data_IF_055554613735
#
_entry.id   IF_055554613735
#
_cell.length_a   1.000
_cell.length_b   1.000
_cell.length_c   1.000
_cell.angle_alpha   90.00
_cell.angle_beta   90.00
_cell.angle_gamma   90.00
#
_symmetry.space_group_name_H-M   'P 1'
#
loop_
_entity.id
_entity.type
_entity.pdbx_description
1 polymer ?
#
# COMPACT_ATOMS: atom_id res chain seq x y z
N UNK A 1 -41.85 6.31 -14.09
CA UNK A 1 -41.53 8.13 -13.27
C UNK A 1 -40.89 7.49 -12.56
N UNK A 2 -39.35 7.25 -13.03
CA UNK A 2 -38.45 7.35 -11.66
C UNK A 2 -38.23 8.89 -11.08
N UNK A 3 -37.94 8.82 -9.24
CA UNK A 3 -38.43 9.66 -8.72
C UNK A 3 -36.96 9.95 -8.24
N UNK A 4 -35.92 10.65 -8.54
CA UNK A 4 -34.33 10.89 -8.06
C UNK A 4 -34.24 11.70 -6.77
N UNK A 5 -34.13 10.45 -5.81
CA UNK A 5 -33.47 11.38 -4.58
C UNK A 5 -32.32 11.91 -4.46
N UNK A 6 -31.61 13.14 -4.98
CA UNK A 6 -30.64 13.52 -4.32
C UNK A 6 -30.61 13.77 -3.48
N UNK A 7 -29.67 13.33 -2.15
CA UNK A 7 -29.04 13.68 -1.89
C UNK A 7 -28.24 14.59 -1.60
N UNK A 8 -28.17 15.88 -0.61
CA UNK A 8 -27.46 17.21 -1.32
C UNK A 8 -26.77 17.33 0.57
N UNK A 9 -26.11 16.08 0.88
CA UNK A 9 -25.50 16.18 2.14
C UNK A 9 -23.99 15.31 2.11
N UNK A 10 -22.93 16.16 1.30
CA UNK A 10 -21.96 15.28 0.67
C UNK A 10 -20.99 16.48 1.40
N UNK A 11 -20.94 17.26 2.26
CA UNK A 11 -19.94 18.37 2.82
C UNK A 11 -19.44 17.53 4.17
N UNK A 12 -20.58 17.36 5.32
CA UNK A 12 -20.86 17.57 6.29
C UNK A 12 -20.01 16.22 7.00
N UNK A 13 -20.51 14.97 6.18
CA UNK A 13 -19.92 13.70 6.59
C UNK A 13 -18.53 13.35 7.18
N UNK A 14 -17.97 13.74 6.05
CA UNK A 14 -16.75 13.29 5.98
C UNK A 14 -15.54 13.80 7.07
N UNK A 15 -15.88 14.76 7.61
CA UNK A 15 -14.97 15.71 8.54
C UNK A 15 -15.31 15.29 9.65
N UNK A 16 -16.49 14.91 10.21
CA UNK A 16 -16.91 14.14 11.04
C UNK A 16 -16.52 12.53 11.26
N UNK A 17 -16.00 12.30 10.38
CA UNK A 17 -15.92 10.55 10.46
C UNK A 17 -14.43 10.71 10.51
N UNK A 18 -13.33 11.38 10.79
CA UNK A 18 -12.07 11.78 10.86
C UNK A 18 -12.23 11.86 12.15
N UNK A 19 -13.19 12.74 13.06
CA UNK A 19 -12.72 13.23 14.46
C UNK A 19 -13.11 11.96 15.56
N UNK A 20 -14.09 10.50 15.14
CA UNK A 20 -14.24 9.66 15.96
C UNK A 20 -13.94 8.38 15.24
N UNK A 21 -12.36 7.52 15.89
CA UNK A 21 -12.22 6.77 15.45
C UNK A 21 -12.80 5.79 16.66
N UNK A 22 -13.27 3.83 15.88
CA UNK A 22 -13.89 3.85 17.00
C UNK A 22 -13.07 3.40 18.58
N UNK A 23 -11.93 3.24 18.41
CA UNK A 23 -10.94 3.70 19.33
C UNK A 23 -10.97 3.99 20.28
N UNK A 24 -11.47 4.75 20.34
CA UNK A 24 -12.01 5.66 21.49
C UNK A 24 -13.33 5.31 22.73
N UNK A 25 -14.38 4.56 21.30
CA UNK A 25 -15.73 4.16 22.65
C UNK A 25 -15.45 2.66 22.70
N UNK A 26 -14.52 1.42 22.33
CA UNK A 26 -14.60 0.09 22.63
C UNK A 26 -13.74 -0.64 23.07
N UNK A 27 -12.53 0.35 22.95
CA UNK A 27 -11.27 0.01 23.88
C UNK A 27 -10.58 -1.04 22.89
N UNK A 28 -11.27 -1.95 21.85
CA UNK A 28 -10.83 -3.04 21.31
C UNK A 28 -10.74 -2.59 19.99
N UNK A 29 -9.55 -3.10 19.43
CA UNK A 29 -8.85 -2.84 18.12
C UNK A 29 -9.62 -2.79 16.87
N UNK A 30 -9.71 -2.56 15.44
CA UNK A 30 -10.12 -3.56 15.00
C UNK A 30 -9.25 -4.42 14.28
N UNK A 31 -9.58 -5.68 13.53
CA UNK A 31 -8.68 -6.49 13.11
C UNK A 31 -8.36 -5.83 11.40
N UNK A 32 -7.14 -6.29 11.15
CA UNK A 32 -6.49 -6.07 9.68
C UNK A 32 -6.31 -7.29 9.21
N UNK A 33 -6.85 -7.14 7.84
CA UNK A 33 -6.59 -8.74 6.99
C UNK A 33 -6.42 -8.54 5.59
N UNK A 34 -5.06 -9.41 5.44
CA UNK A 34 -5.08 -9.55 3.81
C UNK A 34 -5.87 -9.78 3.13
N UNK A 35 -6.63 -9.79 2.22
CA UNK A 35 -7.48 -11.00 1.87
C UNK A 35 -7.13 -11.18 0.21
N UNK A 36 -7.89 -12.40 -0.85
CA UNK A 36 -7.75 -11.99 -1.74
C UNK A 36 -9.55 -12.48 -1.92
N UNK A 37 -10.15 -11.36 -2.84
CA UNK A 37 -11.44 -11.06 -2.94
C UNK A 37 -11.85 -12.40 -4.03
N UNK A 38 -11.17 -12.58 -4.85
CA UNK A 38 -11.70 -13.21 -6.07
C UNK A 38 -10.34 -14.10 -7.03
N UNK A 39 -10.60 -15.23 -7.58
CA UNK A 39 -9.84 -15.57 -8.66
C UNK A 39 -9.81 -15.98 -9.79
N UNK A 40 -9.13 -15.85 -11.07
CA UNK A 40 -9.57 -16.41 -12.67
C UNK A 40 -10.14 -18.01 -11.84
N UNK A 41 -10.74 -18.51 -13.03
CA UNK A 41 -11.67 -19.42 -13.08
C UNK A 41 -12.85 -19.85 -12.53
N UNK A 42 -13.58 -21.06 -12.72
CA UNK A 42 -14.33 -21.04 -12.87
C UNK A 42 -15.25 -20.87 -11.47
N UNK A 43 -16.39 -20.31 -11.20
CA UNK A 43 -17.03 -19.79 -10.10
C UNK A 43 -18.38 -20.19 -10.04
N UNK A 44 -19.47 -19.71 -8.78
CA UNK A 44 -20.74 -20.11 -9.21
C UNK A 44 -21.49 -19.25 -9.80
N UNK A 45 -21.10 -18.19 -10.15
CA UNK A 45 -21.88 -17.56 -11.06
C UNK A 45 -21.47 -17.97 -12.81
N UNK A 46 -19.84 -18.13 -13.02
CA UNK A 46 -20.11 -18.58 -14.22
C UNK A 46 -18.26 -18.61 -14.09
N UNK A 47 -17.67 -18.44 -14.94
CA UNK A 47 -16.14 -18.54 -15.59
C UNK A 47 -15.35 -17.08 -15.24
N UNK A 48 -14.90 -16.97 -14.54
CA UNK A 48 -14.41 -15.35 -14.26
C UNK A 48 -12.89 -15.18 -15.15
N UNK A 49 -12.66 -14.65 -16.00
CA UNK A 49 -11.03 -14.43 -16.88
C UNK A 49 -10.60 -13.42 -16.36
N UNK A 50 -8.91 -13.82 -16.65
CA UNK A 50 -7.76 -12.61 -15.73
C UNK A 50 -8.18 -11.25 -16.26
N UNK A 51 -8.79 -11.26 -17.74
CA UNK A 51 -8.81 -10.11 -18.13
C UNK A 51 -10.26 -9.11 -17.91
N UNK A 52 -10.91 -9.88 -17.56
CA UNK A 52 -12.41 -9.16 -17.02
C UNK A 52 -12.34 -8.67 -16.06
N UNK A 53 -11.82 -9.61 -14.98
CA UNK A 53 -10.91 -9.51 -13.49
C UNK A 53 -10.16 -8.20 -13.11
N UNK A 54 -9.16 -7.72 -14.53
CA UNK A 54 -8.13 -7.01 -14.04
C UNK A 54 -8.80 -5.51 -14.50
N UNK A 55 -9.61 -5.87 -15.49
CA UNK A 55 -10.55 -4.85 -16.05
C UNK A 55 -11.73 -3.86 -14.53
N UNK A 56 -12.05 -4.79 -14.05
CA UNK A 56 -13.24 -4.72 -12.93
C UNK A 56 -12.48 -4.15 -11.51
N UNK A 57 -10.88 -4.41 -11.76
CA UNK A 57 -10.10 -3.73 -10.66
C UNK A 57 -11.03 -2.23 -9.83
N UNK A 58 -11.22 -1.37 -10.65
CA UNK A 58 -11.41 0.00 -10.00
C UNK A 58 -12.64 -0.03 -9.64
N UNK A 59 -13.99 -1.31 -9.70
CA UNK A 59 -14.74 -1.53 -8.73
C UNK A 59 -14.72 -1.68 -7.46
N UNK A 60 -13.39 -2.08 -6.85
CA UNK A 60 -13.05 -2.63 -5.13
C UNK A 60 -12.19 -1.38 -4.68
N UNK A 61 -12.74 -0.17 -4.61
CA UNK A 61 -12.01 1.19 -4.21
C UNK A 61 -11.95 0.82 -2.04
N UNK A 62 -11.10 1.23 -1.81
CA UNK A 62 -10.57 1.52 -0.33
C UNK A 62 -12.30 2.11 0.10
N UNK A 63 -12.93 2.00 1.48
CA UNK A 63 -14.17 1.91 1.97
C UNK A 63 -15.62 1.20 1.24
N UNK A 64 -15.23 0.01 0.66
CA UNK A 64 -15.91 -0.81 -0.22
C UNK A 64 -16.58 -1.87 1.16
N UNK A 65 -17.42 -1.35 1.71
CA UNK A 65 -18.87 -2.28 2.90
C UNK A 65 -18.25 -3.98 2.80
N UNK A 66 -17.84 -4.45 3.77
CA UNK A 66 -17.71 -5.73 4.01
C UNK A 66 -18.92 -6.40 4.68
N UNK A 67 -19.88 -7.24 4.52
CA UNK A 67 -20.77 -8.27 5.51
C UNK A 67 -20.44 -9.32 6.24
N UNK A 68 -21.36 -9.77 7.14
CA UNK A 68 -21.03 -11.15 7.28
C UNK A 68 -22.33 -11.98 6.32
N UNK A 69 -21.81 -12.93 5.48
CA UNK A 69 -22.99 -13.61 4.64
C UNK A 69 -23.50 -12.77 3.57
N UNK A 70 -23.96 -13.43 2.30
CA UNK A 70 -24.70 -12.77 1.12
C UNK A 70 -25.83 -12.52 1.88
N UNK A 71 -26.75 -11.11 1.34
CA UNK A 71 -28.38 -11.14 1.25
C UNK A 71 -28.88 -12.28 0.69
N UNK A 72 -30.06 -12.48 1.70
CA UNK A 72 -31.08 -13.17 0.90
C UNK A 72 -31.36 -12.48 -0.41
N UNK A 73 -32.72 -13.63 -1.41
CA UNK A 73 -32.75 -12.77 -2.33
C UNK A 73 -34.00 -11.86 -1.96
N UNK A 74 -34.59 -11.76 -0.71
CA UNK A 74 -35.94 -11.44 -0.38
C UNK A 74 -34.64 -9.97 0.00
N UNK A 75 -33.81 -9.73 1.05
CA UNK A 75 -33.20 -9.28 1.51
C UNK A 75 -32.48 -8.06 0.25
N UNK A 76 -31.95 -8.78 -0.73
CA UNK A 76 -31.50 -7.93 -2.15
C UNK A 76 -32.97 -7.10 -2.74
N UNK A 77 -33.98 -7.75 -2.82
CA UNK A 77 -34.78 -7.00 -3.23
C UNK A 77 -35.48 -6.03 -2.13
N UNK A 78 -35.95 -6.28 -0.99
CA UNK A 78 -36.50 -5.12 -0.03
C UNK A 78 -35.54 -4.34 0.62
N UNK A 79 -34.51 -4.45 0.79
CA UNK A 79 -33.62 -3.91 1.69
C UNK A 79 -31.54 -3.83 0.90
N UNK A 80 -31.99 -3.28 -0.15
CA UNK A 80 -30.45 -3.40 -1.28
C UNK A 80 -29.41 -2.58 -0.40
N UNK A 81 -29.72 -1.79 0.74
CA UNK A 81 -29.09 -1.26 1.29
C UNK A 81 -28.07 -2.36 2.67
N UNK A 82 -28.78 -2.69 2.33
CA UNK A 82 -28.29 -4.57 4.18
C UNK A 82 -28.33 -3.70 5.28
N UNK A 83 -28.10 -4.59 5.67
CA UNK A 83 -28.56 -4.38 7.14
C UNK A 83 -27.22 -3.73 7.74
N UNK A 84 -27.16 -2.70 8.99
CA UNK A 84 -26.00 -2.48 9.71
C UNK A 84 -25.46 -3.23 10.81
N UNK A 85 -26.45 -4.50 11.10
CA UNK A 85 -26.15 -5.37 12.14
C UNK A 85 -24.74 -6.35 12.06
N UNK A 86 -24.77 -6.19 10.00
CA UNK A 86 -24.14 -7.79 9.22
C UNK A 86 -23.24 -6.88 8.68
N UNK A 87 -23.11 -5.40 8.80
CA UNK A 87 -21.86 -4.70 8.34
C UNK A 87 -20.69 -5.25 9.50
N UNK A 88 -19.80 -5.87 8.82
CA UNK A 88 -18.82 -6.53 9.54
C UNK A 88 -17.35 -5.65 9.65
N UNK A 89 -17.38 -4.93 8.44
CA UNK A 89 -15.87 -3.96 7.84
C UNK A 89 -15.57 -3.43 6.43
N UNK A 90 -14.42 -3.21 6.46
CA UNK A 90 -14.53 -2.60 4.82
C UNK A 90 -13.23 -2.52 4.52
N UNK A 91 -13.01 -2.45 3.25
CA UNK A 91 -11.79 -2.29 2.35
C UNK A 91 -11.11 -1.29 3.09
N UNK A 92 -9.81 -1.38 3.30
CA UNK A 92 -9.00 -0.33 3.71
C UNK A 92 -8.04 0.17 2.37
N UNK A 93 -7.45 -0.52 1.70
CA UNK A 93 -6.82 -0.26 0.28
C UNK A 93 -7.76 -0.38 -0.29
N UNK A 94 -7.90 0.32 -2.12
CA UNK A 94 -7.95 -0.19 -3.39
C UNK A 94 -7.52 -1.53 -3.93
N UNK A 95 -8.44 -2.46 -3.82
CA UNK A 95 -8.24 -3.60 -4.67
C UNK A 95 -6.90 -3.14 -5.90
N UNK A 96 -5.79 -4.19 -6.03
CA UNK A 96 -4.85 -5.11 -6.82
C UNK A 96 -5.20 -6.34 -7.23
N UNK A 97 -4.72 -6.34 -8.74
CA UNK A 97 -4.28 -7.65 -9.94
C UNK A 97 -3.04 -8.23 -9.02
N UNK A 98 -3.20 -9.33 -8.52
CA UNK A 98 -2.05 -10.02 -8.64
C UNK A 98 -1.34 -10.43 -9.62
N UNK A 99 -0.37 -11.05 -9.51
CA UNK A 99 0.62 -11.78 -10.47
C UNK A 99 -0.16 -13.00 -11.24
N UNK A 100 -1.14 -13.79 -10.30
CA UNK A 100 -2.15 -14.52 -10.42
C UNK A 100 -3.23 -14.50 -11.02
N UNK A 101 -3.87 -13.13 -11.73
CA UNK A 101 -5.01 -12.65 -12.34
C UNK A 101 -6.00 -12.81 -10.97
N UNK A 102 -5.30 -12.98 -10.02
CA UNK A 102 -6.42 -12.99 -8.57
C UNK A 102 -6.49 -11.28 -8.43
N UNK A 103 -7.71 -10.88 -7.05
CA UNK A 103 -7.85 -9.53 -6.87
C UNK A 103 -7.54 -9.50 -5.17
N UNK A 104 -6.83 -8.85 -4.97
CA UNK A 104 -6.75 -8.27 -3.43
C UNK A 104 -6.54 -6.83 -2.99
N UNK A 105 -6.92 -7.52 -1.80
CA UNK A 105 -6.66 -5.84 -0.63
C UNK A 105 -6.20 -6.24 0.92
N UNK A 106 -6.63 -5.10 1.42
CA UNK A 106 -6.42 -5.22 2.48
C UNK A 106 -7.91 -4.73 3.29
N UNK A 107 -8.50 -5.42 4.02
CA UNK A 107 -9.70 -5.16 5.06
C UNK A 107 -9.63 -4.84 6.55
N UNK A 108 -10.55 -3.95 6.85
CA UNK A 108 -10.41 -4.22 8.51
C UNK A 108 -11.72 -4.42 9.07
N UNK A 109 -11.98 -5.26 9.45
CA UNK A 109 -13.04 -5.95 10.55
C UNK A 109 -13.31 -5.17 11.77
N UNK A 110 -14.43 -4.93 12.16
CA UNK A 110 -15.01 -4.17 12.90
C UNK A 110 -14.78 -4.93 14.27
N UNK A 111 -14.52 -4.37 15.76
CA UNK A 111 -14.08 -4.82 16.45
C UNK A 111 -15.42 -6.50 16.95
N UNK A 112 -16.51 -5.91 17.09
CA UNK A 112 -17.86 -6.69 17.20
C UNK A 112 -17.68 -7.75 16.63
N UNK A 113 -17.28 -8.39 15.19
CA UNK A 113 -16.70 -9.28 14.50
C UNK A 113 -15.95 -10.08 14.36
N UNK A 114 -14.37 -8.94 15.05
CA UNK A 114 -13.28 -9.75 14.87
C UNK A 114 -12.96 -10.99 15.42
N UNK A 115 -13.31 -11.42 16.93
CA UNK A 115 -13.36 -12.42 17.33
C UNK A 115 -13.87 -13.43 16.42
N UNK A 116 -15.12 -13.58 15.81
CA UNK A 116 -15.50 -14.32 15.21
C UNK A 116 -14.55 -14.94 13.88
N UNK A 117 -14.22 -13.75 13.00
CA UNK A 117 -13.47 -13.57 12.15
C UNK A 117 -11.83 -14.48 12.23
N UNK A 118 -11.12 -14.29 13.73
CA UNK A 118 -10.20 -14.76 13.89
C UNK A 118 -10.47 -16.44 14.51
N UNK A 119 -11.44 -16.84 14.88
CA UNK A 119 -11.86 -17.97 15.61
C UNK A 119 -11.94 -18.55 13.89
N UNK A 120 -12.71 -18.40 12.98
CA UNK A 120 -12.99 -19.13 12.07
C UNK A 120 -12.99 -18.86 10.62
N UNK A 121 -11.65 -18.26 10.93
CA UNK A 121 -10.34 -18.02 9.78
C UNK A 121 -10.34 -18.70 8.40
N UNK A 122 -9.95 -19.97 8.73
CA UNK A 122 -9.97 -21.08 8.25
C UNK A 122 -11.23 -21.24 7.11
N UNK A 123 -12.67 -21.12 7.57
CA UNK A 123 -13.39 -21.82 7.32
C UNK A 123 -14.22 -20.47 6.72
N UNK A 124 -13.40 -19.18 6.54
CA UNK A 124 -14.19 -18.11 6.45
C UNK A 124 -13.86 -17.93 4.97
N UNK A 125 -14.60 -18.03 3.81
CA UNK A 125 -14.25 -17.35 3.02
C UNK A 125 -14.57 -16.01 2.28
N UNK A 126 -14.07 -15.38 1.60
CA UNK A 126 -14.51 -14.43 0.55
C UNK A 126 -15.29 -14.09 -0.53
N UNK A 127 -16.47 -13.43 -0.89
CA UNK A 127 -17.05 -13.48 -1.88
C UNK A 127 -17.49 -12.39 -2.51
N UNK A 128 -17.98 -11.74 -3.60
CA UNK A 128 -18.55 -10.39 -4.04
C UNK A 128 -19.37 -10.38 -4.21
N UNK A 129 -20.49 -9.07 -4.23
CA UNK A 129 -22.17 -8.95 -4.31
C UNK A 129 -21.57 -7.96 -5.71
N UNK A 130 -21.56 -8.19 -6.86
CA UNK A 130 -21.33 -7.41 -8.45
C UNK A 130 -22.47 -7.84 -8.76
N UNK A 131 -22.61 -6.56 -9.83
CA UNK A 131 -23.54 -6.95 -11.22
C UNK A 131 -22.88 -6.37 -12.40
N UNK A 132 -23.43 -6.94 -13.51
CA UNK A 132 -23.25 -6.22 -14.92
C UNK A 132 -24.34 -6.09 -15.59
N UNK A 133 -24.52 -4.85 -16.44
CA UNK A 133 -25.78 -5.19 -17.21
C UNK A 133 -25.61 -6.08 -18.08
N UNK A 134 -24.53 -6.36 -18.50
CA UNK A 134 -24.55 -7.48 -19.16
C UNK A 134 -24.40 -9.12 -18.50
N UNK A 135 -25.15 -9.65 -19.51
CA UNK A 135 -25.30 -11.34 -19.33
C UNK A 135 -24.04 -11.72 -19.11
N UNK A 136 -24.25 -13.53 -19.21
CA UNK A 136 -22.55 -14.08 -19.54
C UNK A 136 -22.68 -14.42 -20.88
N UNK A 137 -21.62 -14.53 -21.09
CA UNK A 137 -21.41 -14.46 -22.71
C UNK A 137 -22.00 -16.42 -23.11
N UNK A 138 -21.33 -16.26 -24.59
CA UNK A 138 -21.55 -17.83 -25.02
C UNK A 138 -20.85 -18.74 -24.45
N UNK A 139 -19.57 -18.62 -23.98
CA UNK A 139 -18.91 -19.78 -23.34
C UNK A 139 -19.19 -19.40 -21.56
N UNK A 140 -19.87 -19.19 -21.53
CA UNK A 140 -20.16 -18.72 -19.97
C UNK A 140 -19.60 -17.97 -19.52
N UNK A 141 -18.74 -16.87 -19.91
CA UNK A 141 -17.49 -16.26 -19.27
C UNK A 141 -18.64 -14.62 -18.14
N UNK A 142 -17.90 -14.73 -17.35
CA UNK A 142 -18.60 -13.53 -16.55
C UNK A 142 -18.11 -12.01 -17.14
N UNK A 143 -18.91 -11.17 -17.22
CA UNK A 143 -18.65 -9.82 -18.19
C UNK A 143 -17.60 -9.24 -16.75
N UNK A 144 -16.94 -7.90 -17.36
CA UNK A 144 -16.29 -6.76 -16.94
C UNK A 144 -17.99 -6.27 -15.94
N UNK A 145 -17.35 -6.11 -14.60
CA UNK A 145 -18.59 -5.29 -13.37
C UNK A 145 -18.66 -4.05 -13.99
N UNK A 146 -19.82 -3.97 -13.79
CA UNK A 146 -20.69 -2.62 -14.07
C UNK A 146 -20.57 -1.46 -12.22
N UNK A 147 -20.59 -2.19 -11.35
CA UNK A 147 -20.81 -2.42 -9.90
C UNK A 147 -20.35 -3.26 -9.12
N UNK A 148 -19.87 -2.51 -7.80
CA UNK A 148 -19.41 -3.98 -6.76
C UNK A 148 -20.84 -3.12 -5.59
N UNK A 149 -21.22 -3.95 -5.14
CA UNK A 149 -22.31 -3.84 -3.46
C UNK A 149 -21.44 -3.82 -2.27
N UNK A 150 -20.71 -4.72 -2.72
CA UNK A 150 -19.85 -5.41 -1.17
C UNK A 150 -19.27 -6.28 -1.52
N UNK A 151 -18.31 -6.74 -0.73
CA UNK A 151 -17.36 -8.11 -0.24
C UNK A 151 -17.57 -8.55 0.74
N UNK A 152 -17.93 -9.53 0.53
CA UNK A 152 -19.28 -10.20 2.11
C UNK A 152 -18.04 -11.42 2.61
N UNK A 153 -18.05 -11.74 3.69
CA UNK A 153 -17.46 -12.93 4.60
C UNK A 153 -18.61 -14.34 4.23
N UNK A 154 -17.87 -15.30 4.20
CA UNK A 154 -19.15 -16.21 3.56
C UNK A 154 -18.16 -17.67 4.41
N UNK A 155 -19.23 -18.74 4.47
CA UNK A 155 -18.81 -19.63 4.51
C UNK A 155 -18.11 -20.74 3.41
N UNK A 156 -18.60 -20.52 2.26
CA UNK A 156 -18.42 -20.90 0.88
C UNK A 156 -18.15 -19.61 0.25
N UNK A 157 -16.93 -19.34 -0.58
CA UNK A 157 -16.72 -18.95 -1.57
C UNK A 157 -16.97 -19.11 -2.40
N UNK A 158 -17.62 -18.21 -3.83
CA UNK A 158 -18.02 -19.03 -5.12
C UNK A 158 -16.99 -18.64 -6.01
N UNK A 159 -15.73 -18.06 -5.54
CA UNK A 159 -14.87 -18.15 -6.65
C UNK A 159 -13.27 -17.83 -6.33
N UNK A 160 -13.08 -18.70 -5.22
CA UNK A 160 -11.55 -18.74 -4.39
C UNK A 160 -11.27 -17.87 -3.74
N UNK A 161 -12.15 -16.36 -3.27
CA UNK A 161 -11.76 -15.55 -2.25
C UNK A 161 -11.74 -15.93 -0.91
N UNK A 162 -10.92 -15.24 0.17
CA UNK A 162 -10.05 -16.06 1.25
C UNK A 162 -9.78 -15.01 2.31
N UNK A 163 -9.38 -15.25 3.14
CA UNK A 163 -8.83 -14.57 4.27
C UNK A 163 -7.24 -14.99 4.19
N UNK A 164 -6.30 -14.47 4.03
CA UNK A 164 -5.00 -14.80 3.64
C UNK A 164 -3.93 -14.15 4.95
N UNK A 165 -3.62 -13.23 5.35
CA UNK A 165 -3.05 -13.36 6.65
C UNK A 165 -3.97 -11.95 7.38
N UNK A 166 -3.52 -12.23 8.82
CA UNK A 166 -3.47 -11.44 10.34
C UNK A 166 -2.42 -10.27 9.94
N UNK A 167 -3.37 -9.28 9.58
CA UNK A 167 -2.00 -7.90 9.28
C UNK A 167 -2.44 -7.57 11.38
N UNK A 168 -1.84 -7.43 11.70
CA UNK A 168 -1.52 -7.33 13.43
C UNK A 168 -1.20 -6.03 13.35
N UNK A 169 -1.84 -5.25 13.80
CA UNK A 169 -2.32 -3.42 13.70
C UNK A 169 -0.70 -3.62 14.30
N UNK A 170 0.84 -3.12 13.58
CA UNK A 170 1.55 -2.81 14.82
C UNK A 170 1.48 -1.71 15.61
N UNK A 171 1.71 -2.59 16.73
CA UNK A 171 1.65 -1.21 17.61
C UNK A 171 2.45 -0.51 17.43
N UNK A 172 2.61 0.54 17.10
CA UNK A 172 3.31 1.83 17.30
C UNK A 172 3.64 1.41 18.95
N UNK A 173 4.53 0.63 19.23
CA UNK A 173 5.09 0.56 20.35
C UNK A 173 5.83 1.82 20.52
N UNK A 174 5.12 2.40 21.51
CA UNK A 174 5.82 3.40 22.31
C UNK A 174 7.65 3.80 21.79
N UNK A 175 7.70 4.87 21.68
CA UNK A 175 9.04 5.55 20.91
C UNK A 175 10.24 4.84 21.30
N UNK A 176 10.63 4.35 22.66
CA UNK A 176 11.75 3.28 22.94
C UNK A 176 11.91 2.53 21.88
N UNK A 177 11.02 1.59 21.16
CA UNK A 177 11.31 0.48 20.47
C UNK A 177 11.98 0.79 19.10
N UNK A 178 11.32 2.03 18.75
CA UNK A 178 11.54 2.51 17.60
C UNK A 178 12.95 3.04 17.49
N UNK A 179 13.19 3.65 18.36
CA UNK A 179 14.72 4.19 18.76
C UNK A 179 16.04 3.52 18.76
N UNK A 180 15.91 1.79 19.42
CA UNK A 180 16.84 0.98 19.64
C UNK A 180 16.95 0.14 18.13
N UNK A 181 15.51 0.06 17.30
CA UNK A 181 15.83 -0.39 16.21
C UNK A 181 16.40 0.59 14.67
N UNK A 182 16.07 2.07 15.20
CA UNK A 182 16.63 3.25 14.22
C UNK A 182 18.54 3.13 14.49
N UNK A 183 18.34 2.99 15.99
CA UNK A 183 20.01 3.06 16.19
C UNK A 183 20.49 1.98 15.43
N UNK A 184 20.36 0.57 16.06
CA UNK A 184 20.79 -0.96 15.31
C UNK A 184 20.87 -0.31 13.75
N UNK A 185 20.04 -0.14 13.15
CA UNK A 185 20.20 0.06 11.64
C UNK A 185 21.01 1.02 11.23
N UNK A 186 21.51 2.41 12.06
CA UNK A 186 22.40 3.02 11.48
C UNK A 186 23.67 2.88 11.89
N UNK A 187 23.85 1.92 13.19
CA UNK A 187 25.10 1.17 13.13
C UNK A 187 25.73 0.34 12.23
N UNK A 188 24.59 -0.53 11.72
CA UNK A 188 24.94 -1.35 10.92
C UNK A 188 25.17 -0.68 9.48
N UNK A 189 24.45 0.20 9.32
CA UNK A 189 25.11 1.05 8.12
C UNK A 189 26.38 1.76 7.92
N UNK A 190 27.07 2.14 9.21
CA UNK A 190 27.95 3.07 9.56
C UNK A 190 29.24 2.04 9.15
N UNK A 191 28.92 0.12 9.94
CA UNK A 191 29.98 -0.23 9.95
C UNK A 191 30.17 -0.84 8.89
N UNK A 192 28.83 -1.04 7.82
CA UNK A 192 29.03 -1.33 6.30
C UNK A 192 29.86 -0.48 5.68
N UNK A 193 29.34 0.53 5.46
CA UNK A 193 30.35 1.76 4.67
C UNK A 193 31.46 1.98 5.02
N UNK A 194 31.88 1.90 6.66
CA UNK A 194 33.43 1.63 6.97
C UNK A 194 33.95 0.40 6.50
N UNK A 195 33.42 -0.49 6.45
CA UNK A 195 34.44 -2.10 5.85
C UNK A 195 34.40 -1.92 4.12
N UNK A 196 33.77 -1.10 3.34
CA UNK A 196 33.65 -0.81 2.06
C UNK A 196 34.74 0.10 1.51
N UNK A 197 34.88 1.47 2.46
CA UNK A 197 35.73 2.18 2.13
C UNK A 197 37.42 1.93 2.57
N UNK A 198 37.07 0.81 3.78
CA UNK A 198 38.91 0.54 4.24
C UNK A 198 39.71 0.47 2.91
N UNK A 199 39.75 -0.56 1.75
CA UNK A 199 40.05 -1.08 0.75
C UNK A 199 40.51 0.20 0.06
N UNK A 200 39.96 0.93 -0.43
CA UNK A 200 39.86 2.75 -0.69
C UNK A 200 40.78 3.63 -0.44
N UNK A 201 40.63 3.71 0.96
CA UNK A 201 41.85 4.29 1.69
C UNK A 201 42.90 3.78 2.00
N UNK A 202 43.17 2.58 2.01
CA UNK A 202 44.06 1.87 1.67
C UNK A 202 45.16 1.94 0.64
N UNK A 203 44.37 2.13 -0.49
CA UNK A 203 44.99 2.49 -2.06
C UNK A 203 45.45 4.19 -1.69
N UNK A 204 44.41 4.96 -1.14
CA UNK A 204 45.25 6.60 -1.73
C UNK A 204 45.93 6.61 -0.22
N UNK A 205 46.43 5.83 0.80
CA UNK A 205 47.76 5.88 1.22
C UNK A 205 48.43 5.38 1.18
N UNK A 206 48.73 4.44 -0.06
CA UNK A 206 49.76 3.81 -0.51
C UNK A 206 50.41 5.21 -1.56
N UNK A 207 49.30 5.51 -2.68
CA UNK A 207 49.70 6.90 -3.30
C UNK A 207 50.53 7.95 -2.92
N UNK A 208 50.45 8.00 -0.95
CA UNK A 208 51.55 9.51 -0.52
C UNK A 208 52.18 8.81 -0.28
N UNK A 209 53.27 7.67 -1.36
CA UNK A 209 54.60 8.06 -0.34
C UNK A 209 55.41 9.76 -0.82
N UNK A 210 56.18 9.59 0.18
CA UNK A 210 56.76 11.39 0.23
C UNK A 210 57.88 10.87 -1.16
N UNK A 211 57.28 11.21 -2.42
CA UNK A 211 58.42 11.55 -3.68
C UNK A 211 59.25 12.54 -3.10
N UNK A 212 60.82 12.53 -3.55
CA UNK A 212 62.32 13.29 -3.47
C UNK A 212 61.59 14.70 -3.36
N UNK A 213 62.40 15.54 -2.82
CA UNK A 213 62.34 16.94 -2.58
C UNK A 213 63.22 17.10 -4.22
N UNK A 214 62.87 18.20 -4.84
CA UNK A 214 63.16 18.61 -6.10
C UNK A 214 64.66 19.55 -5.53
N UNK A 215 65.36 19.28 -6.11
CA UNK A 215 67.16 19.46 -5.76
C UNK A 215 67.11 21.06 -6.51
N UNK A 216 67.00 22.05 -5.63
CA UNK A 216 66.80 23.63 -6.34
C UNK A 216 67.84 23.63 -7.63
N UNK A 217 67.70 24.84 -8.80
CA UNK A 217 68.69 24.96 -9.76
C UNK A 217 69.40 26.00 -8.74
N UNK A 218 70.97 25.53 -8.99
CA UNK A 218 71.94 27.12 -8.91
C UNK A 218 71.71 28.45 -10.02
N UNK A 219 71.78 29.64 -9.26
CA UNK A 219 72.32 30.46 -9.83
C UNK A 219 72.89 30.54 -10.62
N UNK A 220 73.08 31.06 -11.85
CA UNK A 220 74.24 31.93 -12.39
C UNK A 220 74.28 33.16 -12.48
N UNK A 221 75.33 33.77 -11.77
CA UNK A 221 76.07 35.28 -11.26
C UNK A 221 75.57 36.12 -12.64
N UNK A 222 75.40 37.39 -12.49
CA UNK A 222 76.04 38.65 -13.00
C UNK A 222 75.46 39.19 -14.19
N UNK A 223 74.89 40.55 -13.91
CA UNK A 223 75.71 41.61 -14.33
C UNK A 223 74.55 42.56 -14.20
N UNK A 224 75.08 43.59 -14.22
CA UNK A 224 74.23 45.08 -13.93
C UNK A 224 75.19 46.35 -14.81
N UNK A 225 75.01 47.35 -14.94
CA UNK A 225 73.35 48.38 -14.65
C UNK A 225 72.88 48.74 -16.54
N UNK A 226 71.90 49.37 -16.44
CA UNK A 226 71.73 50.57 -17.69
C UNK A 226 70.61 51.36 -17.63
N UNK A 227 70.59 52.52 -16.75
CA UNK A 227 69.80 53.72 -17.04
C UNK A 227 68.40 54.26 -17.61
N UNK A 228 67.74 54.48 -17.08
CA UNK A 228 66.49 55.47 -17.38
C UNK A 228 66.81 56.25 -18.71
N UNK A 229 65.70 57.00 -19.30
CA UNK A 229 64.67 57.64 -18.74
C UNK A 229 63.22 57.77 -19.61
N UNK A 230 62.37 58.68 -18.51
CA UNK A 230 61.22 59.16 -19.32
C UNK A 230 59.93 58.90 -20.01
N UNK A 231 58.64 59.02 -19.84
CA UNK A 231 58.43 59.80 -19.54
C UNK A 231 56.82 59.81 -19.94
N UNK A 232 56.17 60.78 -18.94
CA UNK A 232 54.44 60.93 -18.80
C UNK A 232 53.91 61.85 -20.15
N UNK A 233 52.79 62.15 -20.26
CA UNK A 233 50.91 61.70 -19.72
C UNK A 233 50.36 62.13 -20.60
N UNK A 234 49.12 62.17 -20.06
CA UNK A 234 47.93 62.31 -21.03
C UNK A 234 47.33 61.67 -21.79
N UNK A 235 45.91 61.17 -21.63
CA UNK A 235 44.81 61.85 -20.96
C UNK A 235 43.60 60.95 -20.69
#
# INVERSE_FOLDING_TARGET
MRTEYRSAFHGGVTALLEAATPDVLSGEKPGRYRIRIICPGQGSSGTYSEANLAASVGHFPAGTQMFMDHPSKDEDVNRPERSVKDLAGRLVTDAVVGLDGALYAECEVYPSFNDIIREKWQDIGVSINAWSENGLDADGIVPVFDGVTSVDFVTKAGAGGALLEVLESQRVSSDEENHMNEETIRQAIATAVTEALAPLLELLAKDNLPGEQPVAPEAPAGEAPGEDPERKPEE
#
